data_IF_502984324225
#
_entry.id   IF_502984324225
#
_cell.length_a   1.000
_cell.length_b   1.000
_cell.length_c   1.000
_cell.angle_alpha   90.00
_cell.angle_beta   90.00
_cell.angle_gamma   90.00
#
_symmetry.space_group_name_H-M   'P 1'
#
loop_
_entity.id
_entity.type
_entity.pdbx_description
1 polymer ?
#
# COMPACT_ATOMS: atom_id res chain seq x y z
N UNK A 1 -19.39 -13.89 2.19
CA UNK A 1 -18.26 -13.73 3.29
C UNK A 1 -17.08 -14.43 2.63
N UNK A 2 -16.24 -13.31 2.63
CA UNK A 2 -16.18 -11.87 2.66
C UNK A 2 -14.87 -11.79 1.09
N UNK A 3 -15.56 -11.52 -0.22
CA UNK A 3 -14.48 -10.65 -1.16
C UNK A 3 -14.11 -9.36 -0.65
N UNK A 4 -12.63 -9.38 -0.29
CA UNK A 4 -12.33 -7.71 0.28
C UNK A 4 -12.34 -7.03 -0.92
N UNK A 5 -13.65 -6.35 -0.30
CA UNK A 5 -14.00 -4.92 -1.00
C UNK A 5 -12.89 -3.88 -1.18
N UNK A 6 -11.64 -4.58 -1.86
CA UNK A 6 -10.23 -3.30 -2.16
C UNK A 6 -10.75 -2.52 -2.74
N UNK A 7 -11.22 -2.28 -4.02
CA UNK A 7 -11.40 -0.73 -4.32
C UNK A 7 -12.11 -0.08 -3.57
N UNK A 8 -13.19 -0.15 -2.84
CA UNK A 8 -14.09 0.68 -2.20
C UNK A 8 -13.47 0.96 -0.75
N UNK A 9 -12.63 0.05 -0.14
CA UNK A 9 -11.87 0.78 0.95
C UNK A 9 -10.58 1.36 0.60
N UNK A 10 -10.07 1.29 -0.65
CA UNK A 10 -8.71 2.52 -1.02
C UNK A 10 -9.44 3.71 -1.17
N UNK A 11 -10.95 4.07 -2.02
CA UNK A 11 -11.79 4.93 -2.50
C UNK A 11 -12.35 5.46 -0.54
N UNK A 12 -12.78 4.52 0.23
CA UNK A 12 -12.96 5.70 1.58
C UNK A 12 -11.85 5.92 2.17
N UNK A 13 -10.48 5.39 1.78
CA UNK A 13 -9.03 6.04 2.57
C UNK A 13 -9.05 7.01 1.72
N UNK A 14 -8.10 7.34 0.24
CA UNK A 14 -8.49 8.08 -0.35
C UNK A 14 -9.24 9.43 -0.30
N UNK A 15 -10.23 9.35 0.00
CA UNK A 15 -11.41 10.63 0.67
C UNK A 15 -11.47 11.37 1.44
N UNK A 16 -10.52 10.51 2.62
CA UNK A 16 -9.62 11.16 3.55
C UNK A 16 -8.66 12.15 3.23
N UNK A 17 -8.12 11.67 2.42
CA UNK A 17 -6.71 12.42 1.88
C UNK A 17 -7.51 13.80 1.01
N UNK A 18 -8.34 13.36 0.54
CA UNK A 18 -8.90 14.48 -0.24
C UNK A 18 -9.84 15.50 0.83
N UNK A 19 -11.03 15.39 1.89
CA UNK A 19 -11.28 16.01 3.02
C UNK A 19 -9.81 17.10 3.43
N UNK A 20 -8.93 15.94 3.75
CA UNK A 20 -7.83 16.76 4.16
C UNK A 20 -6.75 18.22 3.56
N UNK A 21 -6.45 17.64 2.03
CA UNK A 21 -6.50 18.59 1.12
C UNK A 21 -7.30 19.88 0.71
N UNK A 22 -8.49 19.45 1.07
CA UNK A 22 -9.62 20.51 0.75
C UNK A 22 -9.77 21.71 2.31
N UNK A 23 -9.41 21.32 3.46
CA UNK A 23 -8.98 21.92 4.71
C UNK A 23 -7.50 22.09 4.55
N UNK A 24 -6.58 21.83 4.23
CA UNK A 24 -5.01 22.44 3.66
C UNK A 24 -5.56 24.01 2.67
N UNK A 25 -6.50 23.64 1.60
CA UNK A 25 -6.32 24.39 0.56
C UNK A 25 -7.38 25.91 1.39
N UNK A 26 -8.17 25.48 2.10
CA UNK A 26 -9.03 26.61 2.63
C UNK A 26 -8.40 27.45 3.82
N UNK A 27 -7.22 26.99 4.65
CA UNK A 27 -6.31 27.47 5.07
C UNK A 27 -5.36 28.63 4.59
N UNK A 28 -4.94 28.31 3.34
CA UNK A 28 -4.16 28.57 2.19
C UNK A 28 -5.03 29.56 1.85
N UNK A 29 -5.74 29.46 1.13
CA UNK A 29 -7.70 30.88 0.49
C UNK A 29 -7.38 31.56 1.56
N UNK A 30 -7.72 31.26 3.05
CA UNK A 30 -7.94 32.31 3.99
C UNK A 30 -7.03 33.27 4.25
N UNK A 31 -5.77 32.25 3.90
CA UNK A 31 -4.02 33.38 4.34
C UNK A 31 -3.73 34.65 3.24
N UNK A 32 -4.25 34.36 2.33
CA UNK A 32 -4.40 35.47 1.02
C UNK A 32 -5.66 36.63 1.38
N UNK A 33 -6.51 36.45 2.39
CA UNK A 33 -6.78 37.63 2.90
C UNK A 33 -6.74 38.43 3.98
N UNK A 34 -5.15 37.55 5.03
CA UNK A 34 -4.57 37.85 6.08
C UNK A 34 -4.50 36.54 6.84
N UNK A 35 -3.97 36.97 7.90
CA UNK A 35 -3.65 35.73 8.67
C UNK A 35 -4.83 35.01 9.15
N UNK A 36 -5.28 33.63 8.76
CA UNK A 36 -6.67 33.37 9.70
C UNK A 36 -6.34 33.63 10.96
N UNK A 37 -8.19 33.72 11.57
CA UNK A 37 -7.89 33.49 12.95
C UNK A 37 -9.47 32.52 13.00
N UNK A 38 -9.06 32.26 14.32
CA UNK A 38 -10.46 31.25 15.05
C UNK A 38 -11.06 32.26 15.56
N UNK A 39 -12.89 32.00 15.36
CA UNK A 39 -13.44 32.98 16.13
C UNK A 39 -13.47 32.58 17.22
N UNK A 40 -13.79 33.42 17.94
CA UNK A 40 -14.07 33.88 19.76
C UNK A 40 -12.87 33.36 20.01
N UNK A 41 -11.35 33.90 19.72
CA UNK A 41 -9.98 33.66 20.64
C UNK A 41 -9.07 34.65 20.16
N UNK A 42 -9.58 35.27 19.02
CA UNK A 42 -8.43 36.32 17.91
C UNK A 42 -7.08 35.66 17.78
N UNK A 43 -6.86 34.11 18.19
CA UNK A 43 -6.23 33.44 17.67
C UNK A 43 -5.90 32.91 15.94
N UNK A 44 -5.14 33.59 15.93
CA UNK A 44 -3.98 33.33 14.42
C UNK A 44 -3.41 31.92 14.04
N UNK A 45 -3.90 31.34 12.91
CA UNK A 45 -3.35 30.21 12.42
C UNK A 45 -1.74 30.60 12.00
N UNK A 46 -0.98 30.53 12.38
CA UNK A 46 0.55 31.05 12.41
C UNK A 46 1.10 30.24 11.31
N UNK A 47 1.88 30.80 10.58
CA UNK A 47 3.23 30.12 9.71
C UNK A 47 3.47 28.69 9.86
N UNK A 48 4.29 28.50 11.58
CA UNK A 48 4.66 27.11 11.05
C UNK A 48 3.48 26.42 11.61
N UNK A 49 1.65 26.28 12.31
CA UNK A 49 1.48 25.83 12.25
C UNK A 49 0.74 25.69 10.88
N UNK A 50 0.84 26.38 9.75
CA UNK A 50 0.63 25.76 8.64
C UNK A 50 1.49 24.76 8.11
N UNK A 51 2.79 25.10 7.91
CA UNK A 51 3.45 24.00 7.98
C UNK A 51 3.61 22.72 8.19
N UNK A 52 3.34 22.68 9.85
CA UNK A 52 2.87 21.32 10.45
C UNK A 52 1.81 20.69 10.09
N UNK A 53 0.74 21.36 9.68
CA UNK A 53 -0.52 20.93 8.97
C UNK A 53 -0.14 20.27 7.60
N UNK A 54 0.64 21.05 6.80
CA UNK A 54 1.36 20.61 5.21
C UNK A 54 1.84 19.34 5.27
N UNK A 55 2.76 19.57 6.29
CA UNK A 55 3.65 18.15 6.94
C UNK A 55 3.23 16.90 7.53
N UNK A 56 1.56 17.38 7.82
CA UNK A 56 0.73 15.38 8.21
C UNK A 56 0.71 15.11 7.33
N UNK A 57 0.41 15.50 6.02
CA UNK A 57 -0.24 14.75 5.01
C UNK A 57 0.89 14.09 4.22
N UNK A 58 2.24 13.93 4.21
CA UNK A 58 2.72 12.90 4.29
C UNK A 58 2.94 11.82 4.75
N UNK A 59 2.64 11.86 6.31
CA UNK A 59 2.16 10.78 7.21
C UNK A 59 0.74 10.26 6.66
N UNK A 60 -0.20 10.99 6.56
CA UNK A 60 -1.71 10.10 5.94
C UNK A 60 -1.15 9.44 4.22
N UNK A 61 -0.92 9.74 3.52
CA UNK A 61 -0.59 9.88 2.25
C UNK A 61 0.41 8.27 2.53
N UNK A 62 1.76 8.05 3.01
CA UNK A 62 2.22 7.19 3.80
C UNK A 62 0.97 5.58 4.09
N UNK A 63 0.36 6.26 5.04
CA UNK A 63 -0.39 5.69 5.60
C UNK A 63 -1.59 5.03 4.59
N UNK A 64 -1.47 5.84 3.45
CA UNK A 64 -2.60 5.27 2.54
C UNK A 64 -2.07 4.18 1.55
N UNK A 65 -0.80 4.73 1.37
CA UNK A 65 0.29 3.74 0.48
C UNK A 65 0.23 2.28 1.11
N UNK A 66 0.60 2.14 2.45
CA UNK A 66 1.16 1.09 2.86
C UNK A 66 -0.41 0.25 3.43
N UNK A 67 -1.11 0.55 4.33
CA UNK A 67 -3.00 0.13 4.09
C UNK A 67 -2.94 -0.58 2.85
N UNK A 68 -2.88 0.27 1.79
CA UNK A 68 -3.45 -0.01 0.35
C UNK A 68 -2.50 -1.76 0.01
N UNK A 69 -1.06 -1.54 0.21
CA UNK A 69 -0.38 -2.99 0.01
C UNK A 69 -0.76 -3.75 1.15
N UNK A 70 -0.82 -3.43 1.72
CA UNK A 70 -1.19 -4.69 2.88
C UNK A 70 -2.78 -5.28 2.55
N UNK A 71 -3.69 -4.92 2.14
CA UNK A 71 -4.78 -5.06 1.92
C UNK A 71 -5.21 -5.61 0.09
N UNK A 72 -4.29 -5.82 -0.58
CA UNK A 72 -4.13 -5.82 -1.56
C UNK A 72 -3.32 -7.80 -1.60
N UNK A 73 -2.04 -7.58 -0.47
CA UNK A 73 -1.52 -8.81 0.13
C UNK A 73 -3.30 -9.61 0.68
N UNK A 74 -3.71 -9.37 1.42
CA UNK A 74 -4.98 -10.03 2.36
C UNK A 74 -5.46 -10.40 1.66
N UNK A 75 -6.09 -9.36 0.13
CA UNK A 75 -7.54 -9.97 -0.50
C UNK A 75 -6.39 -11.56 -1.55
N UNK A 76 -5.36 -11.38 -1.69
CA UNK A 76 -5.11 -12.48 -2.67
C UNK A 76 -5.27 -13.97 -1.97
N UNK A 77 -4.69 -13.35 -0.16
CA UNK A 77 -4.83 -14.73 0.98
C UNK A 77 -6.36 -15.14 0.72
N UNK A 78 -7.26 -14.13 1.13
CA UNK A 78 -8.62 -14.40 1.56
C UNK A 78 -9.08 -15.04 0.06
N UNK A 79 -8.64 -14.45 -1.06
CA UNK A 79 -9.29 -15.41 -2.14
C UNK A 79 -9.20 -17.30 -2.40
N UNK A 80 -7.64 -17.10 -2.11
CA UNK A 80 -6.94 -18.43 -2.08
C UNK A 80 -7.99 -19.37 -1.25
N UNK A 81 -7.96 -18.91 0.18
CA UNK A 81 -8.91 -19.72 0.93
C UNK A 81 -10.44 -19.56 0.55
N UNK A 82 -11.18 -18.58 0.14
CA UNK A 82 -12.11 -18.89 0.26
C UNK A 82 -12.36 -19.58 -1.33
N UNK A 83 -12.03 -19.75 -2.17
CA UNK A 83 -11.27 -20.94 -3.17
C UNK A 83 -11.13 -22.03 -2.83
N UNK A 84 -10.61 -22.49 -1.87
CA UNK A 84 -10.39 -23.56 -1.20
C UNK A 84 -9.32 -24.07 -1.90
N UNK A 85 -8.37 -23.23 -2.87
CA UNK A 85 -6.97 -23.79 -3.14
C UNK A 85 -6.46 -24.95 -2.69
N UNK A 86 -5.79 -25.24 -3.26
CA UNK A 86 -4.90 -26.39 -3.14
C UNK A 86 -3.26 -26.02 -4.01
N UNK A 87 -2.15 -26.48 -2.84
CA UNK A 87 -0.73 -26.19 -3.49
C UNK A 87 -0.26 -26.15 -4.62
N UNK A 88 -0.96 -27.36 -4.90
CA UNK A 88 -1.14 -27.94 -6.70
C UNK A 88 -1.76 -26.69 -7.63
N UNK A 89 -2.61 -26.29 -7.22
CA UNK A 89 -3.72 -25.30 -8.00
C UNK A 89 -2.50 -23.78 -7.85
N UNK A 90 -1.83 -23.28 -7.20
CA UNK A 90 -1.11 -22.49 -6.71
C UNK A 90 -0.75 -21.78 -8.09
N UNK A 91 -0.29 -20.94 -8.85
CA UNK A 91 0.93 -20.20 -9.76
C UNK A 91 2.43 -20.81 -8.77
N UNK A 92 3.21 -20.69 -9.37
CA UNK A 92 4.56 -20.71 -8.91
C UNK A 92 5.21 -19.49 -7.71
N UNK A 93 4.58 -18.68 -7.91
CA UNK A 93 4.73 -17.15 -7.33
C UNK A 93 3.85 -17.16 -6.22
N UNK A 94 2.78 -17.72 -6.21
CA UNK A 94 1.85 -18.23 -4.77
C UNK A 94 2.14 -19.08 -4.18
N UNK A 95 2.26 -20.29 -4.88
CA UNK A 95 3.68 -21.43 -4.02
C UNK A 95 4.66 -21.30 -3.65
N UNK A 96 5.27 -20.57 -4.12
CA UNK A 96 6.59 -19.52 -3.15
C UNK A 96 6.55 -19.04 -2.14
N UNK A 97 5.16 -18.09 -1.93
CA UNK A 97 4.76 -17.52 -1.13
C UNK A 97 4.36 -18.88 0.45
N UNK A 98 3.25 -19.46 -0.31
CA UNK A 98 3.01 -20.29 0.37
C UNK A 98 3.69 -21.47 1.48
N UNK A 99 4.74 -21.93 0.55
CA UNK A 99 5.90 -22.47 0.95
C UNK A 99 7.20 -21.33 1.74
N UNK A 100 7.26 -19.97 1.61
CA UNK A 100 7.92 -19.32 2.60
C UNK A 100 7.30 -18.90 4.09
N UNK A 101 5.68 -19.12 4.06
CA UNK A 101 4.74 -19.14 4.98
C UNK A 101 5.32 -20.50 6.02
N UNK A 102 4.82 -21.84 5.13
CA UNK A 102 4.46 -23.05 6.13
C UNK A 102 5.83 -23.45 6.59
N UNK A 103 6.70 -23.38 5.35
CA UNK A 103 8.14 -23.69 5.90
C UNK A 103 8.97 -23.11 6.38
N UNK A 104 8.46 -22.16 6.88
CA UNK A 104 8.93 -21.12 7.81
C UNK A 104 10.28 -20.53 7.19
N UNK A 105 10.92 -20.09 6.14
CA UNK A 105 12.28 -20.55 5.27
C UNK A 105 13.16 -18.82 5.95
N UNK A 106 11.71 -17.86 6.29
CA UNK A 106 12.28 -16.83 6.85
C UNK A 106 12.58 -16.63 8.64
N UNK A 107 12.65 -17.70 9.04
CA UNK A 107 12.56 -17.44 10.63
C UNK A 107 13.95 -18.32 10.95
N UNK A 108 14.98 -17.70 11.88
CA UNK A 108 15.77 -18.41 12.10
C UNK A 108 15.50 -19.75 13.21
N UNK A 109 15.44 -20.68 12.58
CA UNK A 109 14.80 -22.06 13.26
C UNK A 109 15.82 -23.27 13.68
N UNK A 110 16.10 -23.64 14.20
CA UNK A 110 17.00 -25.10 15.11
C UNK A 110 16.36 -25.82 14.04
N UNK A 111 17.46 -26.68 13.50
CA UNK A 111 17.48 -28.11 12.68
C UNK A 111 15.67 -29.04 13.34
N UNK A 112 15.51 -29.04 14.13
CA UNK A 112 14.06 -30.10 14.68
C UNK A 112 12.95 -29.28 13.86
N UNK A 113 12.96 -27.81 14.50
CA UNK A 113 11.90 -27.01 13.85
C UNK A 113 11.86 -27.08 12.15
N UNK A 114 13.22 -26.90 11.80
CA UNK A 114 12.91 -26.84 10.14
C UNK A 114 12.08 -28.40 9.38
N UNK A 115 12.67 -29.57 10.36
CA UNK A 115 12.54 -31.01 10.22
C UNK A 115 10.51 -30.95 10.29
N UNK A 116 10.45 -30.49 11.32
CA UNK A 116 8.88 -30.33 11.60
C UNK A 116 8.01 -29.41 10.36
N UNK A 117 8.54 -28.06 10.48
CA UNK A 117 7.62 -27.14 9.16
C UNK A 117 7.66 -28.22 7.79
N UNK A 118 9.31 -29.05 7.70
CA UNK A 118 8.96 -29.48 6.40
C UNK A 118 8.38 -30.98 6.49
N UNK A 119 7.62 -32.05 7.18
CA UNK A 119 7.15 -32.78 7.73
C UNK A 119 5.40 -31.98 7.74
N UNK A 120 4.98 -31.33 7.80
CA UNK A 120 4.03 -30.60 7.97
C UNK A 120 3.71 -30.13 6.40
N UNK A 121 4.36 -29.82 5.88
CA UNK A 121 4.58 -28.83 4.36
C UNK A 121 4.22 -30.34 3.58
N UNK A 122 5.04 -31.45 3.67
CA UNK A 122 4.83 -32.63 3.42
C UNK A 122 2.96 -33.19 3.53
N UNK A 123 3.00 -33.50 4.68
CA UNK A 123 1.10 -33.79 4.83
C UNK A 123 0.27 -33.20 4.21
N UNK A 124 0.36 -31.62 4.18
CA UNK A 124 -0.31 -30.82 3.30
C UNK A 124 -0.46 -30.96 1.82
N UNK A 125 0.70 -31.24 1.32
CA UNK A 125 0.95 -31.91 -0.33
C UNK A 125 0.15 -33.01 -0.36
N UNK A 126 0.70 -34.36 0.55
CA UNK A 126 0.24 -35.43 0.17
C UNK A 126 -1.31 -35.61 0.47
N UNK A 127 -1.90 -35.08 1.36
CA UNK A 127 -3.38 -35.13 2.35
C UNK A 127 -4.47 -34.30 1.13
N UNK A 128 -3.18 -33.34 0.04
CA UNK A 128 -4.29 -32.42 -0.66
C UNK A 128 -4.64 -31.67 -0.12
N UNK A 129 -4.58 -30.85 1.19
CA UNK A 129 -5.37 -30.05 2.40
C UNK A 129 -5.49 -28.50 1.74
N UNK A 130 -6.74 -28.00 1.33
CA UNK A 130 -6.79 -26.68 0.76
C UNK A 130 -5.73 -25.50 1.94
N UNK A 131 -5.33 -24.71 1.09
CA UNK A 131 -4.43 -23.94 1.71
C UNK A 131 -5.14 -23.04 2.62
N UNK A 132 -4.47 -22.90 3.98
CA UNK A 132 -5.69 -22.26 5.39
C UNK A 132 -4.18 -21.63 6.01
N UNK A 133 -4.63 -20.76 6.93
CA UNK A 133 -3.75 -20.14 7.55
C UNK A 133 -2.56 -19.31 7.31
N UNK A 134 -2.57 -18.93 5.74
CA UNK A 134 -1.58 -18.59 5.17
C UNK A 134 -1.42 -16.98 5.02
N UNK A 135 -0.05 -16.41 4.77
CA UNK A 135 0.25 -15.08 5.32
C UNK A 135 0.98 -14.62 4.01
N UNK A 136 0.94 -14.02 3.48
CA UNK A 136 2.07 -13.25 2.39
C UNK A 136 2.74 -12.30 3.23
N UNK A 137 3.72 -12.21 3.80
CA UNK A 137 4.52 -11.14 4.30
C UNK A 137 4.94 -9.86 3.26
N UNK A 138 4.38 -8.77 3.65
CA UNK A 138 4.31 -7.67 3.00
C UNK A 138 6.13 -7.69 2.48
N UNK A 139 7.12 -7.71 2.97
CA UNK A 139 8.29 -7.86 2.67
C UNK A 139 8.72 -6.06 3.01
N UNK A 140 10.03 -5.51 2.32
CA UNK A 140 10.24 -4.28 2.44
C UNK A 140 10.72 -3.45 3.91
N UNK A 141 9.91 -4.03 5.24
CA UNK A 141 10.36 -2.94 6.80
C UNK A 141 9.29 -2.36 6.89
N UNK A 142 8.35 -1.86 5.68
CA UNK A 142 7.61 -0.76 5.83
C UNK A 142 7.94 0.52 5.51
N UNK A 143 8.92 0.43 4.39
CA UNK A 143 9.32 1.50 3.33
C UNK A 143 8.67 1.25 2.16
N UNK A 144 7.43 1.88 2.11
CA UNK A 144 6.07 1.16 0.47
C UNK A 144 7.34 2.21 -0.74
N UNK A 145 7.74 2.13 -1.62
CA UNK A 145 8.01 2.95 -2.95
C UNK A 145 7.17 2.29 -3.95
N UNK A 146 7.14 3.05 -4.93
CA UNK A 146 6.85 2.52 -6.71
C UNK A 146 7.96 1.44 -7.03
N UNK A 147 8.98 1.25 -6.70
CA UNK A 147 9.85 -0.05 -6.77
C UNK A 147 9.45 -1.20 -6.03
N UNK A 148 9.46 -0.90 -4.75
CA UNK A 148 9.05 -2.22 -3.67
C UNK A 148 7.68 -2.32 -4.08
N UNK A 149 6.42 -1.58 -4.57
CA UNK A 149 5.43 -1.98 -4.50
C UNK A 149 5.28 -3.33 -6.38
N UNK A 150 6.03 -2.55 -7.01
CA UNK A 150 6.18 -3.19 -8.35
C UNK A 150 6.86 -4.78 -8.43
N UNK A 151 8.05 -4.96 -7.25
CA UNK A 151 8.47 -6.15 -6.60
C UNK A 151 7.65 -7.16 -5.76
N UNK A 152 6.42 -6.62 -5.33
CA UNK A 152 5.55 -6.73 -4.24
C UNK A 152 4.21 -7.76 -5.37
N UNK A 153 4.75 -6.90 -6.53
CA UNK A 153 3.21 -7.84 -7.43
C UNK A 153 4.07 -8.76 -8.18
N UNK A 154 5.57 -8.81 -8.66
CA UNK A 154 5.95 -9.53 -9.32
C UNK A 154 6.35 -10.90 -8.49
N UNK A 155 6.08 -10.99 -7.07
CA UNK A 155 6.10 -12.09 -6.06
C UNK A 155 5.10 -12.77 -5.98
N UNK A 156 4.05 -11.67 -6.19
CA UNK A 156 2.66 -12.77 -5.47
C UNK A 156 1.84 -12.96 -6.89
N UNK A 157 3.01 -13.19 -8.07
CA UNK A 157 2.69 -13.62 -9.73
C UNK A 157 1.44 -12.34 -10.22
N UNK A 158 1.29 -11.06 -9.46
CA UNK A 158 0.03 -10.17 -10.52
C UNK A 158 0.83 -9.31 -11.07
N UNK A 159 0.53 -9.37 -12.32
CA UNK A 159 0.53 -7.78 -13.38
C UNK A 159 0.56 -6.79 -13.27
N UNK A 160 1.85 -6.11 -12.68
CA UNK A 160 1.30 -5.15 -12.43
C UNK A 160 1.16 -3.61 -13.58
N UNK A 161 0.08 -3.65 -14.30
CA UNK A 161 -0.07 -2.59 -15.65
C UNK A 161 -0.83 -1.51 -15.39
N UNK A 162 0.19 0.05 -15.35
CA UNK A 162 0.04 1.06 -14.96
C UNK A 162 0.30 2.02 -16.63
N UNK A 163 -0.63 2.84 -16.61
CA UNK A 163 -1.03 3.46 -17.45
C UNK A 163 0.00 4.33 -17.37
N UNK A 164 0.81 4.96 -19.07
CA UNK A 164 1.73 5.37 -19.33
C UNK A 164 1.91 6.84 -18.41
N UNK A 165 0.34 7.85 -18.22
CA UNK A 165 0.23 8.77 -17.97
C UNK A 165 0.63 8.90 -16.73
N UNK A 166 -0.32 7.97 -16.02
CA UNK A 166 -0.06 7.86 -14.50
C UNK A 166 1.63 7.37 -13.65
N UNK A 167 2.45 6.64 -14.42
CA UNK A 167 3.57 6.27 -14.50
C UNK A 167 4.14 7.31 -14.50
N UNK A 168 4.21 7.60 -15.46
CA UNK A 168 4.83 9.27 -15.64
C UNK A 168 4.79 10.19 -14.49
N UNK A 169 3.52 10.65 -14.34
CA UNK A 169 3.06 11.25 -12.59
C UNK A 169 3.86 11.05 -11.47
N UNK A 170 3.77 9.49 -11.60
CA UNK A 170 4.10 8.96 -10.10
C UNK A 170 5.47 9.62 -10.16
N UNK A 171 6.41 8.89 -11.38
CA UNK A 171 8.55 9.28 -11.30
C UNK A 171 7.99 10.64 -11.69
N UNK A 172 7.51 11.48 -12.15
CA UNK A 172 7.72 13.16 -12.09
C UNK A 172 8.60 13.71 -11.22
N UNK A 173 9.56 13.73 -10.73
CA UNK A 173 10.22 14.57 -9.94
C UNK A 173 9.76 15.78 -8.98
N UNK A 174 9.02 15.72 -8.30
CA UNK A 174 8.47 17.20 -7.55
C UNK A 174 9.34 17.89 -6.52
N UNK A 175 10.51 17.29 -6.18
CA UNK A 175 11.10 18.07 -4.88
C UNK A 175 12.58 17.08 -5.01
N UNK A 176 13.36 17.32 -4.32
CA UNK A 176 14.84 16.87 -4.07
C UNK A 176 15.45 15.25 -5.07
N UNK A 177 14.61 15.42 -6.59
CA UNK A 177 14.72 14.22 -7.45
C UNK A 177 13.94 13.58 -6.99
N UNK A 178 13.01 13.46 -6.29
CA UNK A 178 12.12 12.38 -5.85
C UNK A 178 11.09 12.64 -6.77
N UNK A 179 10.39 11.50 -7.10
CA UNK A 179 8.92 11.08 -7.77
C UNK A 179 8.16 11.10 -6.35
N UNK A 180 6.76 11.02 -6.70
CA UNK A 180 5.78 11.51 -5.60
C UNK A 180 5.71 10.24 -4.43
N UNK A 181 5.81 8.60 -4.61
CA UNK A 181 6.00 8.28 -3.72
C UNK A 181 7.06 7.58 -3.06
N UNK A 182 8.60 7.72 -3.44
CA UNK A 182 9.82 8.12 -3.15
C UNK A 182 9.68 9.40 -2.01
N UNK A 183 9.17 10.19 -2.40
CA UNK A 183 9.39 11.72 -1.86
C UNK A 183 8.81 11.46 -0.39
N UNK A 184 6.76 10.81 -0.46
CA UNK A 184 6.10 10.66 0.81
C UNK A 184 6.98 9.65 1.63
N UNK A 185 7.73 8.07 1.06
CA UNK A 185 8.29 8.17 1.57
C UNK A 185 9.32 8.52 2.48
N UNK A 186 10.19 9.30 1.70
CA UNK A 186 11.63 10.07 2.29
C UNK A 186 11.15 10.81 3.72
N UNK A 187 10.24 11.65 3.36
CA UNK A 187 9.58 12.76 4.21
C UNK A 187 8.32 12.00 5.93
N UNK A 188 8.24 11.10 5.42
CA UNK A 188 7.46 9.95 6.38
C UNK A 188 8.32 9.89 6.96
N UNK A 189 9.42 8.97 6.46
CA UNK A 189 11.21 8.29 7.44
C UNK A 189 11.64 9.37 8.33
N UNK A 190 12.06 10.71 7.60
CA UNK A 190 12.60 11.96 8.53
C UNK A 190 11.97 12.05 9.59
N UNK A 191 10.52 12.58 9.31
CA UNK A 191 9.57 12.70 10.71
C UNK A 191 9.41 11.87 11.65
N UNK A 192 9.05 10.41 11.79
CA UNK A 192 9.73 9.41 12.00
C UNK A 192 10.74 9.12 12.97
N UNK A 193 11.46 8.85 12.47
CA UNK A 193 12.98 8.96 12.98
C UNK A 193 14.13 10.29 13.65
N UNK A 194 12.90 11.74 13.65
CA UNK A 194 13.59 12.61 13.99
C UNK A 194 14.40 13.62 13.52
N UNK A 195 14.77 12.95 12.22
CA UNK A 195 15.89 14.13 11.08
C UNK A 195 15.20 15.32 10.27
N UNK A 196 14.02 15.13 10.42
CA UNK A 196 13.36 16.08 10.04
C UNK A 196 11.92 16.59 11.18
N UNK A 197 12.11 17.91 11.40
CA UNK A 197 10.77 18.13 12.42
C UNK A 197 9.58 18.82 10.85
N UNK A 198 8.38 18.90 11.62
CA UNK A 198 7.08 19.25 10.92
C UNK A 198 7.56 20.47 10.56
N UNK A 199 7.77 21.41 10.93
CA UNK A 199 8.36 22.59 9.92
C UNK A 199 8.94 22.77 9.06
N UNK A 200 10.14 22.04 9.04
CA UNK A 200 11.32 22.21 8.14
C UNK A 200 10.86 21.17 6.93
N UNK A 201 10.15 19.98 7.41
CA UNK A 201 9.40 19.18 6.49
C UNK A 201 8.78 19.59 5.35
N UNK A 202 7.89 20.60 5.48
CA UNK A 202 7.17 21.36 4.52
C UNK A 202 7.33 22.74 4.34
N UNK A 203 9.14 23.07 4.21
CA UNK A 203 9.38 24.51 4.44
C UNK A 203 9.50 24.26 2.70
N UNK A 204 8.84 25.71 1.80
CA UNK A 204 8.70 26.21 1.04
C UNK A 204 7.58 25.30 0.37
N UNK A 205 6.59 24.71 0.40
CA UNK A 205 5.74 23.68 0.07
C UNK A 205 4.78 24.27 0.05
N UNK A 206 3.82 24.15 -0.93
CA UNK A 206 2.54 24.81 -1.56
C UNK A 206 1.47 23.76 -1.36
N UNK A 207 0.13 24.07 -1.29
CA UNK A 207 -0.74 23.07 -1.32
C UNK A 207 -0.87 22.37 -3.05
N UNK A 208 -0.95 23.36 -3.56
CA UNK A 208 -0.57 22.97 -5.26
C UNK A 208 0.11 21.86 -5.07
N UNK A 209 1.71 22.04 -4.78
CA UNK A 209 2.30 20.63 -4.83
C UNK A 209 1.79 19.30 -4.03
N UNK A 210 1.42 19.85 -2.82
CA UNK A 210 1.14 18.67 -1.94
C UNK A 210 -0.23 18.03 -3.28
N UNK A 211 -1.67 18.64 -3.32
CA UNK A 211 -2.35 18.57 -4.32
C UNK A 211 -1.47 16.89 -5.41
N UNK A 212 -0.86 17.90 -6.17
CA UNK A 212 -0.08 17.29 -7.05
C UNK A 212 0.45 15.48 -6.82
N UNK A 213 0.97 15.91 -5.81
CA UNK A 213 1.44 14.64 -5.22
C UNK A 213 1.02 13.57 -4.62
N UNK A 214 -0.74 14.56 -4.26
CA UNK A 214 -1.75 13.37 -3.85
C UNK A 214 -2.68 12.47 -4.79
N UNK A 215 -2.48 13.59 -5.93
CA UNK A 215 -3.29 12.75 -6.67
C UNK A 215 -2.09 11.68 -7.68
N UNK A 216 -1.06 11.56 -7.75
CA UNK A 216 -0.20 11.16 -8.30
C UNK A 216 -0.21 9.21 -7.67
N UNK A 217 -0.16 9.87 -6.41
CA UNK A 217 0.12 8.53 -5.73
C UNK A 217 -1.52 7.81 -5.83
N UNK A 218 -2.61 8.66 -5.62
CA UNK A 218 -3.50 8.27 -5.53
C UNK A 218 -4.25 7.25 -7.35
N UNK A 219 -4.01 8.22 -7.98
CA UNK A 219 -3.91 7.47 -9.59
C UNK A 219 -3.42 6.06 -9.43
N UNK A 220 -2.14 6.02 -9.09
CA UNK A 220 -0.80 5.06 -9.06
C UNK A 220 -1.55 3.72 -8.25
N UNK A 221 -1.88 4.00 -7.19
CA UNK A 221 -2.71 2.93 -6.76
C UNK A 221 -3.69 2.43 -6.64
N UNK A 222 -4.85 3.21 -7.26
CA UNK A 222 -6.21 3.26 -7.68
C UNK A 222 -5.73 1.80 -9.22
N UNK A 223 -4.75 2.03 -9.96
CA UNK A 223 -4.30 1.23 -11.64
C UNK A 223 -3.90 -0.09 -10.54
N UNK A 224 -2.90 -0.02 -9.42
CA UNK A 224 -2.95 -1.24 -9.04
C UNK A 224 -3.50 -1.76 -8.07
N UNK A 225 -4.73 -1.28 -7.38
CA UNK A 225 -5.80 -2.03 -6.60
C UNK A 225 -6.45 -2.84 -7.74
N UNK A 226 -7.03 -1.86 -9.14
CA UNK A 226 -7.54 -2.39 -9.98
C UNK A 226 -6.60 -3.85 -10.96
N UNK A 227 -5.45 -3.59 -10.58
CA UNK A 227 -4.94 -4.91 -10.95
C UNK A 227 -4.68 -6.41 -10.37
N UNK A 228 -5.13 -6.22 -8.93
CA UNK A 228 -5.11 -6.95 -7.78
C UNK A 228 -6.86 -7.26 -7.86
N UNK A 229 -7.32 -6.50 -8.29
CA UNK A 229 -8.89 -6.82 -8.33
C UNK A 229 -9.13 -7.82 -9.18
N UNK A 230 -9.13 -7.19 -10.56
CA UNK A 230 -8.57 -8.44 -11.61
C UNK A 230 -7.69 -9.69 -11.50
N UNK A 231 -6.55 -9.81 -10.91
CA UNK A 231 -6.19 -10.77 -10.59
C UNK A 231 -6.80 -11.81 -9.58
N UNK A 232 -7.33 -11.13 -8.52
CA UNK A 232 -8.11 -12.23 -7.34
C UNK A 232 -9.19 -12.77 -8.40
N UNK A 233 -10.09 -12.18 -8.97
CA UNK A 233 -11.14 -12.40 -9.77
C UNK A 233 -10.79 -13.70 -10.40
N UNK A 234 -10.01 -13.00 -11.72
CA UNK A 234 -9.69 -13.92 -13.11
C UNK A 234 -8.69 -14.99 -12.32
N UNK A 235 -7.78 -15.17 -11.25
CA UNK A 235 -7.05 -16.67 -12.00
C UNK A 235 -7.12 -16.96 -10.76
N UNK A 236 -7.50 -16.42 -9.23
CA UNK A 236 -7.75 -17.02 -8.22
C UNK A 236 -9.41 -17.43 -7.83
N UNK A 237 -10.01 -16.59 -8.14
CA UNK A 237 -11.65 -17.07 -7.62
C UNK A 237 -12.37 -17.98 -9.00
N UNK A 238 -12.15 -18.11 -10.21
CA UNK A 238 -12.42 -19.09 -11.19
C UNK A 238 -11.85 -20.44 -10.72
N UNK A 239 -12.50 -20.91 -10.02
CA UNK A 239 -12.64 -22.81 -10.16
C UNK A 239 -12.73 -22.95 -11.95
N UNK A 240 -11.76 -23.22 -12.37
CA UNK A 240 -12.01 -24.02 -13.78
C UNK A 240 -12.88 -25.17 -13.25
N UNK A 241 -13.90 -24.80 -13.92
CA UNK A 241 -14.86 -26.02 -14.70
C UNK A 241 -14.22 -26.98 -15.57
N UNK A 242 -12.84 -27.90 -14.81
CA UNK A 242 -12.42 -28.49 -15.78
C UNK A 242 -13.55 -29.90 -15.88
N UNK A 243 -14.96 -29.90 -16.40
CA UNK A 243 -15.69 -31.06 -16.18
C UNK A 243 -14.56 -32.28 -16.89
N UNK A 244 -14.42 -32.97 -16.39
CA UNK A 244 -14.29 -34.45 -17.36
C UNK A 244 -14.84 -34.80 -18.09
N UNK A 245 -13.95 -34.88 -19.55
CA UNK A 245 -14.08 -35.13 -20.58
C UNK A 245 -12.98 -36.33 -20.73
#
# INVERSE_FOLDING_TARGET
MASINLAPFFEERYAEIETYLLFLQNVEDAARAGAPRFRGTDASITPDQKKILNSSLYLQLYNLVEATVLRCLESVVAAIEEAERRPSELSLELRTEWVRSIARTHSDLGPDKRLDAALDMCEQLLQQIPVKDFRIEPGGGGNWDDLSIEKMCERVGCGLNISPSVFQAAKRHVRDDMGALKLVKNRRNGLAHGSLSFVDCSDGVTVAELKGIASAIGDYLREAVTCFVNYVEGEIAKKEAVTTS
#
